data_IF_383545220583
#
_entry.id   IF_383545220583
#
_cell.length_a   1.000
_cell.length_b   1.000
_cell.length_c   1.000
_cell.angle_alpha   90.00
_cell.angle_beta   90.00
_cell.angle_gamma   90.00
#
_symmetry.space_group_name_H-M   'P 1'
#
loop_
_entity.id
_entity.type
_entity.pdbx_description
1 polymer ?
#
# COMPACT_ATOMS: atom_id res chain seq x y z
N UNK A 1 13.78 -15.85 23.09
CA UNK A 1 14.19 -16.68 21.99
C UNK A 1 13.69 -15.98 21.08
N UNK A 2 14.79 -15.14 20.07
CA UNK A 2 14.54 -14.96 18.92
C UNK A 2 13.97 -15.98 17.82
N UNK A 3 13.26 -16.36 17.25
CA UNK A 3 12.93 -17.37 16.36
C UNK A 3 14.16 -17.43 15.41
N UNK A 4 14.74 -18.62 15.36
CA UNK A 4 15.92 -18.85 14.56
C UNK A 4 16.11 -19.09 12.70
N UNK A 5 14.78 -18.92 12.90
CA UNK A 5 14.62 -19.32 11.21
C UNK A 5 14.94 -17.75 10.66
N UNK A 6 15.10 -17.76 9.00
CA UNK A 6 15.58 -16.90 8.43
C UNK A 6 13.95 -15.63 7.82
N UNK A 7 13.94 -14.87 8.29
CA UNK A 7 12.92 -13.82 7.90
C UNK A 7 12.33 -13.97 6.27
N UNK A 8 11.30 -14.05 6.20
CA UNK A 8 10.69 -14.35 5.01
C UNK A 8 9.77 -13.16 4.64
N UNK A 9 10.36 -12.41 3.87
CA UNK A 9 9.56 -11.36 3.07
C UNK A 9 9.00 -11.65 1.28
N UNK A 10 8.20 -11.32 1.00
CA UNK A 10 8.02 -11.15 -0.58
C UNK A 10 7.18 -9.77 -0.47
N UNK A 11 7.43 -8.83 -2.18
CA UNK A 11 7.18 -8.02 -2.64
C UNK A 11 5.81 -7.96 -3.69
N UNK A 12 4.92 -7.19 -4.02
CA UNK A 12 4.15 -7.30 -4.95
C UNK A 12 3.87 -5.62 -5.08
N UNK A 13 4.23 -5.61 -6.67
CA UNK A 13 4.25 -3.84 -7.19
C UNK A 13 3.19 -4.27 -8.64
N UNK A 14 2.45 -3.23 -8.61
CA UNK A 14 1.16 -2.98 -9.58
C UNK A 14 1.84 -2.31 -10.49
N UNK A 15 1.78 -2.19 -11.61
CA UNK A 15 2.82 -1.24 -12.70
C UNK A 15 1.44 -0.93 -13.89
N UNK A 16 1.27 0.29 -13.96
CA UNK A 16 0.35 0.39 -14.97
C UNK A 16 0.95 1.30 -15.86
N UNK A 17 1.44 1.76 -17.13
CA UNK A 17 2.05 2.19 -17.81
C UNK A 17 3.22 3.24 -17.49
N UNK A 18 3.71 2.44 -15.82
CA UNK A 18 4.83 2.95 -15.19
C UNK A 18 6.11 3.48 -16.01
N UNK A 19 6.48 4.94 -15.64
CA UNK A 19 8.12 4.87 -15.94
C UNK A 19 9.26 4.24 -15.61
N UNK A 20 9.82 3.63 -16.55
CA UNK A 20 11.24 3.15 -16.19
C UNK A 20 11.81 3.99 -14.74
N UNK A 21 11.89 5.47 -14.86
CA UNK A 21 12.81 6.11 -13.95
C UNK A 21 12.18 6.21 -12.69
N UNK A 22 10.74 5.71 -12.61
CA UNK A 22 9.82 5.38 -11.76
C UNK A 22 10.22 3.98 -10.78
N UNK A 23 10.27 3.16 -11.41
CA UNK A 23 10.19 1.95 -11.16
C UNK A 23 12.29 1.63 -10.94
N UNK A 24 13.11 2.24 -11.67
CA UNK A 24 14.57 2.26 -10.95
C UNK A 24 14.46 2.84 -9.65
N UNK A 25 13.99 4.03 -9.59
CA UNK A 25 14.20 4.78 -8.37
C UNK A 25 13.69 3.91 -6.99
N UNK A 26 12.52 3.21 -7.21
CA UNK A 26 11.80 1.93 -6.24
C UNK A 26 12.90 0.99 -6.15
N UNK A 27 13.05 0.33 -7.08
CA UNK A 27 14.02 -1.03 -7.14
C UNK A 27 15.55 -0.47 -6.05
N UNK A 28 15.94 0.83 -6.33
CA UNK A 28 16.97 1.33 -5.96
C UNK A 28 16.64 1.31 -4.82
N UNK A 29 15.56 2.36 -4.05
CA UNK A 29 15.07 2.14 -2.57
C UNK A 29 14.71 0.95 -1.86
N UNK A 30 14.18 -0.15 -2.55
CA UNK A 30 14.14 -1.05 -2.06
C UNK A 30 15.13 -1.88 -1.66
N UNK A 31 16.29 -1.82 -2.73
CA UNK A 31 17.48 -2.61 -2.26
C UNK A 31 18.64 -2.43 -1.42
N UNK A 32 18.45 -0.97 -0.79
CA UNK A 32 18.80 -0.01 -0.08
C UNK A 32 17.83 -0.67 1.26
N UNK A 33 16.78 -0.38 1.59
CA UNK A 33 15.87 -0.50 2.75
C UNK A 33 16.23 -2.37 2.99
N UNK A 34 16.33 -3.33 1.83
CA UNK A 34 16.93 -4.87 1.90
C UNK A 34 18.00 -4.75 3.03
N UNK A 35 19.22 -3.99 2.33
CA UNK A 35 20.33 -3.96 2.77
C UNK A 35 20.81 -3.62 4.12
N UNK A 36 19.84 -2.54 4.46
CA UNK A 36 19.68 -2.26 6.43
C UNK A 36 19.05 -3.35 6.97
N UNK A 37 17.87 -3.99 6.46
CA UNK A 37 17.28 -5.20 7.03
C UNK A 37 18.21 -5.94 7.14
N UNK A 38 19.13 -6.63 6.26
CA UNK A 38 19.90 -7.76 6.64
C UNK A 38 21.26 -7.44 7.85
N UNK A 39 21.39 -6.23 7.95
CA UNK A 39 22.44 -5.81 9.09
C UNK A 39 21.83 -6.61 10.43
N UNK A 40 20.28 -6.13 10.84
CA UNK A 40 19.49 -6.58 11.50
C UNK A 40 19.08 -7.94 11.96
N UNK A 41 18.69 -8.38 10.43
CA UNK A 41 17.95 -9.87 10.11
C UNK A 41 18.45 -10.77 9.53
N UNK A 42 18.70 -12.17 9.73
CA UNK A 42 18.48 -13.11 8.68
C UNK A 42 17.47 -13.15 7.72
N UNK A 43 17.89 -12.70 6.61
CA UNK A 43 17.21 -12.40 5.65
C UNK A 43 16.80 -13.77 4.51
N UNK A 44 15.83 -14.97 4.42
CA UNK A 44 15.77 -15.53 3.10
C UNK A 44 15.67 -14.84 1.71
N UNK A 45 15.45 -15.34 0.82
CA UNK A 45 16.02 -15.04 -0.66
C UNK A 45 14.31 -14.24 -0.77
N UNK A 46 14.14 -12.79 -1.53
CA UNK A 46 13.31 -12.31 -1.46
C UNK A 46 13.00 -11.93 -2.51
N UNK A 47 11.47 -12.54 -3.27
CA UNK A 47 10.77 -12.56 -4.63
C UNK A 47 10.25 -10.93 -4.50
N UNK A 48 10.70 -10.65 -5.61
CA UNK A 48 9.72 -9.19 -5.95
C UNK A 48 9.11 -9.30 -7.23
N UNK A 49 7.48 -9.19 -7.21
CA UNK A 49 6.52 -9.47 -7.91
C UNK A 49 6.19 -8.30 -8.78
N UNK A 50 6.78 -7.61 -9.77
CA UNK A 50 6.66 -6.76 -10.80
C UNK A 50 5.30 -7.52 -12.01
N UNK A 51 4.23 -7.04 -11.71
CA UNK A 51 2.84 -6.70 -12.31
C UNK A 51 2.42 -5.72 -13.22
N UNK A 52 2.52 -6.36 -14.63
CA UNK A 52 2.34 -5.27 -15.63
C UNK A 52 0.90 -5.57 -15.93
N UNK A 53 0.21 -4.97 -15.64
CA UNK A 53 -1.51 -4.18 -16.12
C UNK A 53 -1.25 -3.23 -17.02
N UNK A 54 -0.58 -3.40 -18.19
CA UNK A 54 -0.70 -1.98 -19.05
C UNK A 54 -1.60 -3.53 -20.33
N UNK A 55 -1.78 -2.55 -21.33
CA UNK A 55 -2.71 -3.16 -22.24
C UNK A 55 -1.61 -3.72 -23.30
N UNK A 56 -0.76 -2.66 -23.47
CA UNK A 56 0.63 -3.27 -24.36
C UNK A 56 1.70 -3.47 -23.49
N UNK A 57 2.17 -4.39 -22.66
CA UNK A 57 3.21 -4.61 -21.82
C UNK A 57 4.52 -4.44 -22.12
N UNK A 58 4.91 -3.25 -21.96
CA UNK A 58 6.71 -2.97 -22.24
C UNK A 58 8.05 -3.16 -21.32
N UNK A 59 7.36 -3.56 -20.10
CA UNK A 59 8.38 -3.36 -18.79
C UNK A 59 9.36 -4.73 -19.32
N UNK A 60 10.31 -4.67 -19.15
CA UNK A 60 11.24 -5.60 -18.96
C UNK A 60 12.24 -5.70 -17.98
N UNK A 61 13.18 -6.88 -17.81
CA UNK A 61 13.72 -6.68 -16.51
C UNK A 61 14.81 -5.53 -16.76
N UNK A 62 15.68 -6.39 -18.12
CA UNK A 62 16.39 -5.18 -18.57
C UNK A 62 17.08 -3.95 -18.24
N UNK A 63 15.58 -3.23 -18.06
CA UNK A 63 15.62 -1.94 -17.44
C UNK A 63 16.29 -2.06 -16.11
N UNK A 64 16.75 -3.05 -15.04
CA UNK A 64 17.67 -3.45 -14.22
C UNK A 64 18.37 -3.66 -13.98
N UNK A 65 19.09 -4.01 -15.09
CA UNK A 65 20.33 -4.61 -15.24
C UNK A 65 21.76 -4.18 -14.70
N UNK A 66 21.80 -2.58 -14.74
CA UNK A 66 22.94 -2.15 -14.21
C UNK A 66 22.35 -2.19 -12.20
N UNK A 67 21.31 -2.77 -12.12
CA UNK A 67 21.21 -3.35 -10.51
C UNK A 67 21.57 -4.56 -10.31
N UNK A 68 21.62 -5.54 -11.30
CA UNK A 68 21.55 -6.77 -10.83
C UNK A 68 22.93 -7.46 -10.07
N UNK A 69 23.86 -6.51 -9.83
CA UNK A 69 24.78 -6.95 -8.91
C UNK A 69 24.43 -6.48 -7.03
N UNK A 70 23.94 -5.41 -7.04
CA UNK A 70 23.15 -5.21 -5.97
C UNK A 70 22.41 -6.13 -5.79
N UNK A 71 21.14 -6.56 -6.70
CA UNK A 71 20.14 -7.35 -6.09
C UNK A 71 20.72 -8.68 -5.83
N UNK A 72 21.45 -9.04 -6.55
CA UNK A 72 21.95 -10.52 -6.53
C UNK A 72 23.07 -10.32 -5.19
N UNK A 73 23.19 -9.57 -4.30
CA UNK A 73 23.79 -8.95 -3.24
C UNK A 73 23.33 -9.61 -2.39
N UNK A 74 22.06 -8.91 -2.66
CA UNK A 74 20.81 -8.99 -1.55
C UNK A 74 19.99 -9.77 -1.65
N UNK A 75 19.73 -10.98 -2.53
CA UNK A 75 19.51 -12.05 -2.78
C UNK A 75 17.87 -11.68 -3.14
N UNK A 76 17.37 -10.66 -4.21
CA UNK A 76 16.13 -10.49 -4.19
C UNK A 76 16.31 -10.61 -5.96
N UNK A 77 15.51 -11.19 -5.68
CA UNK A 77 14.71 -11.75 -6.82
C UNK A 77 13.75 -11.00 -7.63
N UNK A 78 13.62 -10.57 -8.76
CA UNK A 78 12.60 -9.92 -9.72
C UNK A 78 12.12 -10.85 -10.53
N UNK A 79 10.66 -10.72 -10.38
CA UNK A 79 9.73 -11.58 -11.14
C UNK A 79 8.90 -10.97 -11.79
N UNK A 80 8.63 -10.83 -13.29
CA UNK A 80 8.04 -9.92 -14.37
C UNK A 80 6.44 -10.99 -14.28
N UNK A 81 5.45 -10.74 -14.19
CA UNK A 81 4.37 -11.11 -14.13
C UNK A 81 3.38 -9.80 -15.78
N UNK A 82 3.13 -10.69 -16.65
CA UNK A 82 2.13 -9.29 -17.64
C UNK A 82 1.85 -10.56 -18.65
N UNK A 83 0.74 -9.73 -19.38
CA UNK A 83 0.26 -10.54 -20.36
C UNK A 83 -1.31 -10.97 -20.00
N UNK A 84 -1.81 -10.51 -19.11
CA UNK A 84 -3.15 -10.37 -18.34
C UNK A 84 -4.00 -9.03 -18.58
N UNK A 85 -3.30 -8.07 -19.54
CA UNK A 85 -3.70 -7.51 -19.88
C UNK A 85 -4.08 -6.22 -18.71
N UNK A 86 -5.31 -5.10 -18.15
CA UNK A 86 -5.39 -4.22 -17.47
C UNK A 86 -6.70 -5.28 -16.51
N UNK A 87 -6.16 -5.62 -15.83
CA UNK A 87 -6.76 -6.49 -14.55
C UNK A 87 -7.84 -5.31 -13.37
N UNK A 88 -7.24 -3.92 -13.10
CA UNK A 88 -7.11 -3.51 -12.24
C UNK A 88 -6.39 -4.09 -10.82
N UNK A 89 -6.43 -2.59 -9.84
CA UNK A 89 -5.01 -2.78 -8.73
C UNK A 89 -4.86 -3.88 -8.17
N UNK A 90 -6.70 -3.95 -7.45
CA UNK A 90 -6.34 -5.16 -6.22
C UNK A 90 -6.26 -6.46 -7.16
N UNK A 91 -7.02 -6.94 -8.46
CA UNK A 91 -6.75 -8.25 -9.07
C UNK A 91 -5.68 -8.20 -9.74
N UNK A 92 -4.92 -7.22 -9.86
CA UNK A 92 -3.36 -7.45 -10.20
C UNK A 92 -2.55 -7.89 -8.90
N UNK A 93 -2.67 -7.69 -7.50
CA UNK A 93 -1.73 -7.94 -6.47
C UNK A 93 -1.89 -9.54 -6.31
N UNK A 94 -3.46 -9.90 -6.82
CA UNK A 94 -4.40 -11.01 -6.21
C UNK A 94 -3.49 -12.06 -7.20
N UNK A 95 -2.93 -12.21 -8.61
CA UNK A 95 -2.41 -12.62 -9.56
C UNK A 95 -1.11 -13.95 -8.84
N UNK A 96 -0.81 -12.75 -7.99
CA UNK A 96 0.34 -13.71 -7.00
C UNK A 96 0.00 -14.49 -5.38
N UNK A 97 -1.17 -14.05 -5.19
CA UNK A 97 -1.58 -14.40 -4.11
C UNK A 97 -1.24 -15.61 -3.98
N UNK A 98 -1.27 -16.90 -4.65
CA UNK A 98 -1.29 -18.29 -4.10
C UNK A 98 0.24 -18.48 -4.32
N UNK A 99 1.52 -17.42 -4.65
CA UNK A 99 3.09 -17.64 -4.84
C UNK A 99 3.24 -17.04 -3.19
N UNK A 100 2.71 -16.51 -2.86
CA UNK A 100 2.79 -15.77 -1.22
C UNK A 100 2.91 -16.81 -0.39
N UNK A 101 4.87 -17.47 -0.26
CA UNK A 101 4.71 -18.33 0.84
C UNK A 101 5.48 -17.82 1.96
N UNK A 102 5.97 -15.94 1.99
CA UNK A 102 6.65 -15.61 2.59
C UNK A 102 5.60 -15.18 3.63
N UNK A 103 6.54 -14.77 5.46
CA UNK A 103 5.38 -14.99 6.48
C UNK A 103 4.96 -13.47 6.33
N UNK A 104 5.43 -12.36 5.89
CA UNK A 104 5.51 -10.81 5.40
C UNK A 104 5.46 -10.31 4.14
N UNK A 105 4.14 -10.34 3.29
CA UNK A 105 4.30 -9.42 2.30
C UNK A 105 3.87 -7.82 2.27
N UNK A 106 4.73 -6.88 1.39
CA UNK A 106 4.57 -6.31 1.15
C UNK A 106 3.98 -5.60 -0.33
N UNK A 107 2.43 -5.43 -0.06
CA UNK A 107 2.04 -4.37 -1.28
C UNK A 107 2.13 -3.00 -1.47
N UNK A 108 2.81 -2.74 -2.89
CA UNK A 108 3.73 -1.54 -3.05
C UNK A 108 3.08 -0.84 -4.58
N UNK A 109 3.03 0.52 -4.56
CA UNK A 109 2.98 1.28 -5.76
C UNK A 109 3.88 1.26 -6.30
N UNK A 110 4.25 1.91 -7.90
CA UNK A 110 5.27 2.03 -8.61
C UNK A 110 6.55 3.20 -8.20
N UNK A 111 5.33 4.26 -7.38
CA UNK A 111 5.71 5.23 -7.55
C UNK A 111 6.55 5.99 -5.53
N UNK A 112 6.57 5.03 -5.04
CA UNK A 112 7.40 5.19 -3.68
C UNK A 112 8.79 5.25 -3.66
N UNK A 113 8.97 5.68 -2.95
CA UNK A 113 10.59 5.43 -2.59
C UNK A 113 10.67 5.11 -0.70
N UNK A 114 11.22 4.10 -0.76
CA UNK A 114 11.73 3.68 0.53
C UNK A 114 12.40 4.53 1.30
N UNK A 115 12.60 4.85 2.68
CA UNK A 115 13.63 5.13 3.73
C UNK A 115 14.32 3.95 4.10
N UNK A 116 15.65 3.83 3.88
CA UNK A 116 16.76 2.99 4.46
C UNK A 116 16.49 2.12 5.61
N UNK A 117 15.82 2.52 6.70
CA UNK A 117 15.07 1.86 7.88
C UNK A 117 13.59 1.36 7.65
N UNK A 118 12.82 1.66 6.77
CA UNK A 118 11.20 1.19 6.32
C UNK A 118 11.29 0.24 7.17
N UNK A 119 11.80 -0.88 6.59
CA UNK A 119 11.24 -2.28 6.54
C UNK A 119 11.50 -2.87 7.96
N UNK A 120 13.09 -2.76 8.60
CA UNK A 120 13.76 -3.03 9.45
C UNK A 120 12.41 -1.97 10.89
N UNK A 121 11.84 -1.15 10.55
CA UNK A 121 11.22 -0.63 11.46
C UNK A 121 9.96 -1.09 11.48
N UNK A 122 9.61 -2.12 10.60
CA UNK A 122 7.70 -2.29 9.92
C UNK A 122 8.04 -3.83 10.32
N UNK A 123 9.18 -4.85 10.17
CA UNK A 123 9.45 -6.22 10.59
C UNK A 123 9.37 -5.74 12.26
N UNK A 124 10.54 -4.89 13.53
CA UNK A 124 10.39 -5.17 14.43
C UNK A 124 8.80 -4.79 15.04
N UNK A 125 8.59 -3.76 14.59
CA UNK A 125 6.74 -3.35 14.99
C UNK A 125 6.14 -4.84 14.83
N UNK A 126 6.02 -5.29 13.54
CA UNK A 126 5.30 -6.73 13.35
C UNK A 126 5.42 -7.75 14.67
N UNK A 127 6.65 -7.87 14.72
CA UNK A 127 7.26 -9.11 15.43
C UNK A 127 7.02 -8.40 17.16
N UNK A 128 6.82 -7.33 17.27
CA UNK A 128 7.19 -6.87 18.86
C UNK A 128 5.66 -7.03 19.38
N UNK A 129 4.80 -6.98 18.36
CA UNK A 129 3.13 -7.12 18.46
C UNK A 129 2.44 -8.34 17.52
N UNK A 130 1.88 -9.33 18.83
CA UNK A 130 1.87 -10.36 17.62
C UNK A 130 0.37 -10.24 17.50
N UNK A 131 -0.56 -9.28 17.90
CA UNK A 131 -1.78 -9.04 17.55
C UNK A 131 -2.02 -8.06 15.98
N UNK A 132 -0.87 -7.26 15.73
CA UNK A 132 -0.50 -5.99 14.76
C UNK A 132 -0.47 -7.49 12.82
N UNK A 133 -1.68 -7.55 12.12
CA UNK A 133 -1.51 -7.81 10.61
C UNK A 133 -1.15 -7.43 9.63
N UNK A 134 -1.00 -5.61 9.81
CA UNK A 134 -0.63 -4.92 8.95
C UNK A 134 -0.27 -3.29 9.57
N UNK A 135 0.79 -2.90 9.00
CA UNK A 135 1.59 -2.00 9.37
C UNK A 135 1.59 -0.90 8.07
N UNK A 136 0.85 0.51 8.28
CA UNK A 136 1.44 1.49 7.36
C UNK A 136 1.96 2.75 7.69
N UNK A 137 3.16 3.05 6.79
CA UNK A 137 3.73 4.05 6.99
C UNK A 137 3.23 5.70 7.06
N UNK A 138 4.30 6.58 8.01
CA UNK A 138 4.48 7.84 7.69
C UNK A 138 4.53 7.58 5.90
N UNK A 139 4.17 9.17 5.67
CA UNK A 139 4.56 9.10 3.59
C UNK A 139 4.10 10.46 3.76
N UNK A 140 5.44 11.19 2.60
CA UNK A 140 5.37 12.51 2.30
C UNK A 140 5.50 12.24 0.69
N UNK A 141 5.01 13.55 0.49
CA UNK A 141 5.32 14.06 -1.17
C UNK A 141 6.92 14.52 -1.20
N UNK A 142 7.68 14.19 -2.69
CA UNK A 142 9.05 15.24 -2.76
C UNK A 142 9.14 16.21 -2.02
N UNK A 143 8.18 17.32 -1.86
CA UNK A 143 8.12 18.68 -1.28
C UNK A 143 7.91 18.58 0.68
N UNK A 144 8.34 17.54 1.07
CA UNK A 144 7.91 17.20 2.26
C UNK A 144 6.47 17.42 3.01
N UNK A 145 5.79 17.52 2.07
CA UNK A 145 4.50 17.31 2.93
C UNK A 145 3.78 16.47 3.14
N UNK A 146 3.36 16.23 4.43
CA UNK A 146 2.87 15.16 5.06
C UNK A 146 2.05 14.46 4.20
N UNK A 147 1.35 12.89 3.65
CA UNK A 147 0.29 12.43 2.94
C UNK A 147 -0.43 11.56 4.71
N UNK A 148 -1.73 11.61 4.35
CA UNK A 148 -2.18 10.86 4.89
C UNK A 148 -3.15 9.69 4.82
N UNK A 149 -2.02 8.59 4.79
CA UNK A 149 -2.66 7.23 4.19
C UNK A 149 -3.75 6.69 4.81
N UNK A 150 -3.65 7.25 6.54
CA UNK A 150 -4.28 6.38 7.22
C UNK A 150 -6.60 6.79 7.13
N UNK A 151 -7.45 6.41 6.95
CA UNK A 151 -8.67 6.74 7.25
C UNK A 151 -9.34 6.42 8.15
N UNK A 152 -10.38 7.22 8.88
CA UNK A 152 -11.35 6.33 9.48
C UNK A 152 -12.34 6.23 8.28
N UNK A 153 -13.45 5.52 8.93
CA UNK A 153 -14.15 5.07 7.86
C UNK A 153 -15.29 6.18 7.72
N UNK A 154 -15.20 6.14 5.85
CA UNK A 154 -15.99 7.68 5.41
C UNK A 154 -17.55 7.19 5.48
N UNK A 155 -17.74 8.32 5.32
CA UNK A 155 -19.25 8.82 5.16
C UNK A 155 -19.00 9.35 4.03
N UNK A 156 -20.78 9.54 3.02
CA UNK A 156 -21.32 9.78 1.72
C UNK A 156 -20.95 11.40 1.76
N UNK A 157 -21.35 12.23 3.12
CA UNK A 157 -21.08 13.25 3.07
C UNK A 157 -19.70 13.92 3.09
N UNK A 158 -18.85 13.24 3.45
CA UNK A 158 -17.38 13.51 3.63
C UNK A 158 -16.56 13.15 1.95
N UNK A 159 -16.92 12.01 1.29
CA UNK A 159 -17.17 12.09 0.09
C UNK A 159 -17.41 12.72 -1.18
N UNK A 160 -18.60 13.62 -1.32
CA UNK A 160 -19.26 14.64 -1.30
C UNK A 160 -18.18 15.75 -1.14
N UNK A 161 -18.18 16.02 -0.20
CA UNK A 161 -17.39 17.45 0.02
C UNK A 161 -16.21 17.32 -0.12
N UNK A 162 -15.31 15.91 -0.50
CA UNK A 162 -14.00 15.91 -0.91
C UNK A 162 -14.39 15.78 -2.41
N UNK A 163 -15.29 15.16 -3.12
CA UNK A 163 -14.88 15.52 -4.78
C UNK A 163 -15.93 16.97 -5.57
N UNK A 164 -16.53 17.24 -4.77
CA UNK A 164 -18.20 17.88 -5.46
C UNK A 164 -17.72 19.17 -5.06
N UNK A 165 -17.65 19.61 -4.04
CA UNK A 165 -17.94 21.41 -3.50
C UNK A 165 -15.73 21.78 -3.94
N UNK A 166 -16.54 23.32 -4.17
CA UNK A 166 -14.91 23.78 -4.38
C UNK A 166 -14.39 24.40 -3.17
N UNK A 167 -13.23 24.67 -3.20
CA UNK A 167 -12.26 24.58 -2.74
C UNK A 167 -12.68 25.70 -1.62
N UNK A 168 -13.14 26.60 -1.56
CA UNK A 168 -13.67 27.91 -0.70
C UNK A 168 -14.94 26.95 0.29
N UNK A 169 -15.68 26.61 -0.56
CA UNK A 169 -16.50 25.73 0.52
C UNK A 169 -16.06 24.38 1.10
N UNK A 170 -15.15 23.73 0.83
CA UNK A 170 -14.41 22.48 1.36
C UNK A 170 -14.03 23.23 2.89
N UNK A 171 -13.59 24.25 3.00
CA UNK A 171 -12.38 25.06 4.20
C UNK A 171 -13.63 25.07 5.33
N UNK A 172 -15.15 24.68 5.33
CA UNK A 172 -16.49 24.91 5.89
C UNK A 172 -15.96 23.26 6.53
N UNK A 173 -15.71 22.65 5.98
CA UNK A 173 -15.59 21.33 6.37
C UNK A 173 -14.53 20.51 6.59
N UNK A 174 -13.40 21.64 7.04
CA UNK A 174 -12.37 21.44 7.17
C UNK A 174 -11.86 20.18 8.44
N UNK A 175 -12.79 20.64 9.74
CA UNK A 175 -12.23 19.76 10.89
C UNK A 175 -12.89 18.02 10.43
N UNK A 176 -13.71 18.11 9.32
CA UNK A 176 -14.73 16.58 9.26
C UNK A 176 -13.56 15.58 8.25
N UNK A 177 -12.98 16.71 7.25
CA UNK A 177 -11.90 16.00 6.33
C UNK A 177 -10.55 15.47 7.37
N UNK A 178 -10.34 16.51 8.03
CA UNK A 178 -8.96 16.24 8.77
C UNK A 178 -9.10 14.69 10.22
N UNK A 179 -10.27 14.70 10.11
CA UNK A 179 -10.99 13.59 11.62
C UNK A 179 -10.92 12.21 10.62
N UNK A 180 -11.47 12.41 9.10
CA UNK A 180 -11.30 11.23 8.18
C UNK A 180 -9.73 10.87 8.10
N UNK A 181 -9.12 12.20 7.61
CA UNK A 181 -8.08 11.83 7.18
C UNK A 181 -7.10 11.68 8.22
N UNK A 182 -7.18 11.76 9.42
CA UNK A 182 -6.49 11.30 10.53
C UNK A 182 -5.24 11.87 10.74
N UNK A 183 -5.59 13.74 10.18
CA UNK A 183 -4.32 14.40 10.70
C UNK A 183 -4.30 14.61 11.91
N UNK A 184 -4.63 13.90 13.11
CA UNK A 184 -4.27 13.59 14.46
C UNK A 184 -2.77 13.02 14.64
N UNK A 185 -2.65 11.80 13.63
CA UNK A 185 -1.42 11.27 13.41
C UNK A 185 -0.07 11.99 13.58
N UNK A 186 0.56 11.57 14.76
CA UNK A 186 1.79 12.23 14.67
C UNK A 186 2.72 11.75 14.20
N UNK A 187 3.77 12.19 13.68
CA UNK A 187 5.17 11.56 13.05
C UNK A 187 6.43 10.82 13.62
N UNK A 188 5.89 10.94 14.63
CA UNK A 188 7.06 9.86 16.14
C UNK A 188 6.34 9.26 16.61
N UNK A 189 5.22 8.85 17.16
CA UNK A 189 4.30 7.98 18.05
C UNK A 189 3.59 6.98 17.08
N UNK A 190 3.81 5.53 17.00
CA UNK A 190 2.92 4.63 16.47
C UNK A 190 1.34 4.82 17.27
N UNK A 191 0.65 4.68 16.37
CA UNK A 191 -1.17 4.28 16.81
C UNK A 191 -1.10 3.12 16.01
N UNK A 192 -2.34 2.32 17.01
CA UNK A 192 -2.98 1.65 16.78
C UNK A 192 -4.91 1.49 16.21
N UNK A 193 -4.86 0.11 15.79
CA UNK A 193 -6.63 0.14 15.41
C UNK A 193 -7.27 1.23 14.28
N UNK A 194 -6.48 1.16 13.15
CA UNK A 194 -6.43 2.01 12.29
C UNK A 194 -7.43 1.44 11.65
N UNK A 195 -8.35 1.94 11.15
CA UNK A 195 -9.64 1.15 10.50
C UNK A 195 -9.21 0.99 9.02
N UNK A 196 -8.66 1.64 8.40
CA UNK A 196 -8.06 2.36 6.75
C UNK A 196 -6.91 2.42 6.52
N UNK A 197 -6.32 1.47 6.18
CA UNK A 197 -5.07 1.92 5.30
C UNK A 197 -4.94 2.40 3.98
N UNK A 198 -4.10 2.98 3.35
CA UNK A 198 -4.13 3.47 1.72
C UNK A 198 -3.18 1.94 1.45
N UNK A 199 -3.62 1.70 0.04
CA UNK A 199 -2.95 0.46 -0.50
C UNK A 199 -1.65 0.81 -1.50
N UNK A 200 -1.29 2.31 -1.39
CA UNK A 200 -0.04 2.43 -1.95
C UNK A 200 1.10 1.61 -1.17
N UNK A 201 0.93 1.32 0.04
CA UNK A 201 1.76 0.82 0.97
C UNK A 201 1.20 -0.43 2.53
N UNK A 202 1.39 -1.66 1.75
CA UNK A 202 0.53 -2.20 2.90
C UNK A 202 1.65 -3.27 3.25
N UNK A 203 2.28 -3.10 4.57
CA UNK A 203 3.44 -4.26 4.94
C UNK A 203 2.13 -5.32 6.26
N UNK A 204 2.26 -6.00 5.26
CA UNK A 204 1.44 -7.26 6.07
C UNK A 204 1.75 -8.77 6.67
N UNK A 205 1.20 -9.17 7.46
CA UNK A 205 1.08 -10.48 7.73
C UNK A 205 0.95 -11.56 6.31
N UNK A 206 1.02 -12.39 5.61
CA UNK A 206 0.76 -13.05 4.56
C UNK A 206 -0.28 -13.89 5.16
N UNK A 207 -0.30 -14.57 5.96
CA UNK A 207 -1.38 -15.38 6.79
C UNK A 207 -2.89 -14.14 6.94
N UNK A 208 -2.46 -12.90 7.28
CA UNK A 208 -4.21 -12.56 7.13
C UNK A 208 -4.47 -11.92 5.85
N UNK A 209 -3.70 -11.85 5.10
CA UNK A 209 -3.70 -11.69 4.01
C UNK A 209 -4.25 -12.60 3.28
N UNK A 210 -4.17 -13.59 2.95
CA UNK A 210 -4.58 -15.35 2.52
C UNK A 210 -5.81 -15.20 2.88
N UNK A 211 -5.65 -15.19 4.30
CA UNK A 211 -7.30 -15.69 5.00
C UNK A 211 -8.35 -14.52 4.63
N UNK A 212 -8.17 -13.17 4.49
CA UNK A 212 -8.70 -12.07 3.98
C UNK A 212 -9.17 -12.41 2.72
N UNK A 213 -8.69 -13.22 1.85
CA UNK A 213 -8.40 -13.60 0.04
C UNK A 213 -8.10 -12.82 -0.31
N UNK A 214 -7.10 -12.00 -0.11
CA UNK A 214 -6.44 -10.86 -0.68
C UNK A 214 -8.10 -9.69 -0.93
N UNK A 215 -7.48 -8.55 -2.48
CA UNK A 215 -8.24 -8.00 -2.90
C UNK A 215 -9.80 -8.44 -2.82
N UNK A 216 -10.81 -8.01 -3.40
CA UNK A 216 -11.98 -8.28 -4.13
C UNK A 216 -11.79 -7.56 -5.08
N UNK A 217 -12.18 -9.09 -6.21
CA UNK A 217 -11.78 -8.61 -7.98
C UNK A 217 -13.26 -7.70 -7.90
N UNK A 218 -13.72 -7.77 -7.64
CA UNK A 218 -15.10 -6.80 -7.79
C UNK A 218 -15.13 -5.36 -8.12
N UNK A 219 -13.89 -4.60 -7.66
CA UNK A 219 -13.17 -3.63 -7.28
C UNK A 219 -11.95 -3.47 -8.51
N UNK A 220 -12.39 -2.65 -9.64
CA UNK A 220 -11.16 -2.06 -10.63
C UNK A 220 -10.77 -1.24 -10.31
N UNK A 221 -11.08 -0.38 -9.31
CA UNK A 221 -9.79 0.75 -8.79
C UNK A 221 -10.74 1.68 -7.88
N UNK A 222 -10.02 1.91 -6.89
CA UNK A 222 -10.88 2.97 -5.46
C UNK A 222 -11.51 1.85 -4.79
N UNK A 223 -11.33 1.90 -3.04
CA UNK A 223 -12.08 1.42 -2.15
C UNK A 223 -11.64 -0.22 -2.58
N UNK A 224 -11.02 -0.93 -2.97
CA UNK A 224 -10.44 -1.86 -3.11
C UNK A 224 -9.58 -2.38 -1.48
N UNK A 225 -8.62 -1.22 -1.75
CA UNK A 225 -7.76 -0.84 -0.52
C UNK A 225 -8.70 -0.54 0.99
N UNK A 226 -9.76 -0.30 1.09
CA UNK A 226 -10.32 -0.03 1.97
C UNK A 226 -11.03 -1.10 2.32
N UNK A 227 -11.58 -1.63 1.57
CA UNK A 227 -12.80 -3.06 1.65
C UNK A 227 -11.88 -4.22 2.68
N UNK A 228 -10.28 -4.36 1.47
CA UNK A 228 -8.96 -5.09 2.35
C UNK A 228 -8.98 -4.48 3.84
N UNK A 229 -8.38 -3.35 3.58
CA UNK A 229 -8.30 -3.21 5.12
C UNK A 229 -9.21 -3.80 6.50
N UNK A 230 -10.42 -3.05 6.02
CA UNK A 230 -11.24 -3.84 7.11
C UNK A 230 -11.23 -5.13 7.19
N UNK A 231 -11.39 -6.15 6.07
CA UNK A 231 -11.67 -7.68 5.85
C UNK A 231 -9.69 -8.03 6.84
N UNK A 232 -9.25 -7.61 6.75
CA UNK A 232 -7.63 -8.01 7.25
C UNK A 232 -8.04 -7.16 8.82
N UNK A 233 -8.81 -6.31 9.04
CA UNK A 233 -8.80 -5.95 10.53
C UNK A 233 -10.07 -7.04 11.56
N UNK A 234 -10.76 -8.20 10.53
CA UNK A 234 -10.97 -9.15 11.26
C UNK A 234 -10.28 -10.22 12.02
N UNK A 235 -8.44 -10.16 11.33
CA UNK A 235 -7.93 -11.03 11.81
C UNK A 235 -6.53 -10.80 13.16
N UNK A 236 -6.75 -9.15 13.26
CA UNK A 236 -5.76 -8.30 13.83
C UNK A 236 -5.58 -7.30 14.01
N UNK A 237 -5.41 -6.23 14.25
CA UNK A 237 -4.88 -4.74 14.12
C UNK A 237 -4.13 -4.73 13.30
N UNK A 238 -4.97 -3.10 12.28
CA UNK A 238 -3.19 -2.44 11.79
C UNK A 238 -2.95 -1.20 12.34
N UNK A 239 -1.85 -0.85 12.41
CA UNK A 239 -1.24 0.50 12.98
C UNK A 239 -0.06 1.10 12.19
N UNK A 240 -0.78 1.99 12.16
CA UNK A 240 0.60 3.36 11.77
C UNK A 240 1.65 3.30 12.80
N UNK A 241 3.23 3.43 11.76
CA UNK A 241 3.95 2.73 12.69
C UNK A 241 4.68 4.22 11.56
N UNK A 242 4.72 5.22 12.22
CA UNK A 242 5.68 6.71 11.42
C UNK A 242 7.41 6.11 11.77
N UNK A 243 8.08 5.83 12.04
CA UNK A 243 9.39 5.04 12.12
C UNK A 243 9.59 4.20 10.42
N UNK A 244 8.66 3.76 10.30
CA UNK A 244 8.64 3.36 9.05
C UNK A 244 8.48 4.78 8.08
N UNK A 245 9.24 4.77 6.79
CA UNK A 245 8.95 6.54 6.21
C UNK A 245 8.99 5.96 4.60
N UNK A 246 8.53 6.83 4.24
CA UNK A 246 8.21 6.65 2.37
C UNK A 246 8.44 7.79 1.66
N UNK A 247 8.70 8.21 0.98
CA UNK A 247 8.14 9.12 -0.12
C UNK A 247 7.30 8.55 -1.10
N UNK A 248 6.36 9.10 -1.77
CA UNK A 248 5.10 8.89 -2.45
C UNK A 248 4.94 10.06 -3.64
N UNK A 249 4.94 9.96 -4.72
CA UNK A 249 4.78 11.00 -5.35
C UNK A 249 3.42 11.13 -5.73
N UNK A 250 2.79 10.61 -5.57
CA UNK A 250 1.63 10.99 -5.36
C UNK A 250 0.63 11.27 -6.82
N UNK A 251 0.43 9.79 -7.57
CA UNK A 251 -0.24 9.79 -8.58
C UNK A 251 -1.20 11.01 -9.53
N UNK A 252 -1.25 11.11 -10.43
CA UNK A 252 -1.59 12.16 -10.99
C UNK A 252 -3.40 12.02 -11.47
N UNK A 253 -3.68 12.04 -9.89
CA UNK A 253 -5.15 11.85 -9.51
C UNK A 253 -5.63 13.22 -9.99
N UNK A 254 -5.18 14.07 -10.07
CA UNK A 254 -5.65 15.16 -10.61
C UNK A 254 -6.16 15.78 -11.80
N UNK A 255 -6.30 14.76 -13.05
CA UNK A 255 -6.37 15.25 -14.40
C UNK A 255 -6.93 13.54 -14.72
N UNK A 256 -7.69 13.01 -13.90
CA UNK A 256 -8.76 12.06 -14.16
C UNK A 256 -10.01 12.40 -14.60
N UNK A 257 -10.45 11.76 -15.73
CA UNK A 257 -11.49 11.91 -17.11
C UNK A 257 -12.76 11.69 -15.97
N UNK A 258 -14.12 11.73 -16.63
CA UNK A 258 -15.41 10.79 -16.19
C UNK A 258 -15.29 9.77 -16.32
N UNK A 259 -14.39 8.63 -16.50
CA UNK A 259 -14.26 7.49 -16.37
C UNK A 259 -14.02 7.65 -14.93
N UNK A 260 -12.71 7.86 -14.13
CA UNK A 260 -12.50 7.92 -13.21
C UNK A 260 -13.75 8.30 -12.19
N UNK A 261 -14.65 8.96 -12.46
CA UNK A 261 -15.49 9.79 -11.46
C UNK A 261 -16.81 8.13 -11.33
N UNK A 262 -17.22 7.81 -12.43
CA UNK A 262 -17.45 6.53 -12.62
C UNK A 262 -17.36 5.62 -11.89
N UNK A 263 -16.13 5.31 -12.17
CA UNK A 263 -15.40 3.75 -11.19
C UNK A 263 -15.48 4.24 -9.79
N UNK A 264 -14.99 5.34 -9.49
CA UNK A 264 -15.25 5.79 -7.65
C UNK A 264 -16.54 5.92 -7.44
N UNK A 265 -17.24 6.16 -8.27
CA UNK A 265 -19.21 5.66 -7.72
C UNK A 265 -19.48 4.52 -7.65
N UNK A 266 -19.08 4.13 -8.72
CA UNK A 266 -19.25 2.60 -8.68
C UNK A 266 -18.69 1.40 -7.29
N UNK A 267 -17.69 1.44 -7.31
CA UNK A 267 -16.57 1.46 -6.32
C UNK A 267 -16.81 1.95 -4.63
N UNK A 268 -17.80 3.00 -4.41
CA UNK A 268 -18.28 3.67 -3.49
C UNK A 268 -19.18 2.87 -3.02
N UNK A 269 -20.35 2.96 -3.97
CA UNK A 269 -21.71 2.05 -3.97
C UNK A 269 -21.19 0.58 -3.67
N UNK A 270 -20.61 0.21 -4.29
CA UNK A 270 -20.44 -1.37 -3.43
C UNK A 270 -19.73 -1.27 -2.19
N UNK A 271 -18.76 -0.66 -1.84
CA UNK A 271 -18.03 -0.29 -0.54
C UNK A 271 -19.25 -0.52 0.74
N UNK A 272 -20.34 0.65 0.33
CA UNK A 272 -21.26 1.17 1.60
C UNK A 272 -21.92 -0.14 1.26
N UNK A 273 -22.52 -0.65 0.39
CA UNK A 273 -23.47 -1.89 0.23
C UNK A 273 -22.86 -3.31 1.06
N UNK A 274 -21.94 -3.74 0.89
CA UNK A 274 -20.85 -4.38 1.64
C UNK A 274 -20.44 -4.32 3.26
N UNK A 275 -20.01 -2.81 3.49
CA UNK A 275 -19.54 -2.39 4.69
C UNK A 275 -20.84 -1.72 5.72
N UNK A 276 -21.34 -1.24 4.74
CA UNK A 276 -23.04 -0.64 5.49
C UNK A 276 -22.27 1.07 5.24
N UNK A 277 -23.53 1.49 5.54
CA UNK A 277 -24.56 3.50 4.80
C UNK A 277 -23.89 4.04 6.03
N UNK A 278 -23.20 5.29 5.63
CA UNK A 278 -22.60 5.98 6.80
C UNK A 278 -23.12 7.38 6.15
N UNK A 279 -24.02 7.98 6.31
CA UNK A 279 -24.20 9.06 5.39
C UNK A 279 -23.75 10.62 5.87
N UNK A 280 -23.87 10.46 7.19
CA UNK A 280 -23.49 12.04 7.67
C UNK A 280 -22.46 11.04 9.29
N UNK A 281 -22.52 10.66 9.73
CA UNK A 281 -21.81 10.15 11.01
C UNK A 281 -20.34 10.05 10.37
N UNK A 282 -19.15 10.22 11.17
CA UNK A 282 -17.74 9.64 11.18
C UNK A 282 -17.78 8.68 12.21
N UNK A 283 -17.13 7.64 12.17
CA UNK A 283 -16.72 6.61 13.11
C UNK A 283 -16.11 7.47 14.03
N UNK A 284 -16.13 7.51 15.56
CA UNK A 284 -15.43 8.32 16.84
C UNK A 284 -13.70 7.67 16.56
#
# INVERSE_FOLDING_TARGET
MQDERPLNLSVSIVCFNSSGIELRALISSLVTTVEKLRASYVVAQLPVFLIDNSENPQLSLEVFADFSGRLHAQEIELRLVQGHGNVGYGKGHNLILNRIESRYHLILNPDIQLDEDCLTEGITHLESNGDVVLASPFAQYENGVKQHLCKTYPSVLTFFVRGFLPQGLRALFSKRIAKYEMHGLTDRDASTDIPIVSGCFMLCLSDALIRAKGFDEAYFLYFEDFDLSLRMGEFGRLDYVPAMRIEHAGGHAARKGFSHLRMFMQSGFRFFNTHGWRFFRQAG
#
